data_IF_545536089656
#
_entry.id   IF_545536089656
#
_cell.length_a   1.000
_cell.length_b   1.000
_cell.length_c   1.000
_cell.angle_alpha   90.00
_cell.angle_beta   90.00
_cell.angle_gamma   90.00
#
_symmetry.space_group_name_H-M   'P 1'
#
loop_
_entity.id
_entity.type
_entity.pdbx_description
1 polymer ?
#
# COMPACT_ATOMS: atom_id res chain seq x y z
N UNK A 1 -22.27 -6.97 -17.69
CA UNK A 1 -21.76 -6.43 -18.93
C UNK A 1 -22.46 -4.71 -18.70
N UNK A 2 -20.96 -4.64 -17.73
CA UNK A 2 -20.82 -2.89 -18.04
C UNK A 2 -19.71 -2.34 -17.17
N UNK A 3 -18.94 -2.47 -17.70
CA UNK A 3 -17.46 -1.16 -17.38
C UNK A 3 -17.66 -0.18 -17.80
N UNK A 4 -17.67 1.30 -16.75
CA UNK A 4 -17.51 2.58 -16.74
C UNK A 4 -16.38 3.15 -16.61
N UNK A 5 -15.00 3.13 -17.38
CA UNK A 5 -13.83 3.83 -17.12
C UNK A 5 -14.60 5.57 -16.18
N UNK A 6 -13.95 5.98 -15.77
CA UNK A 6 -12.71 7.08 -15.61
C UNK A 6 -11.99 7.38 -14.55
N UNK A 7 -10.56 7.59 -15.20
CA UNK A 7 -9.69 8.06 -14.16
C UNK A 7 -8.72 8.99 -15.19
N UNK A 8 -8.63 10.28 -15.45
CA UNK A 8 -7.54 11.06 -15.71
C UNK A 8 -7.82 12.51 -15.05
N UNK A 9 -6.24 12.67 -14.77
CA UNK A 9 -6.17 13.84 -14.47
C UNK A 9 -4.58 13.40 -14.01
N UNK A 10 -3.34 14.16 -14.57
CA UNK A 10 -2.03 14.87 -14.55
C UNK A 10 -2.14 15.52 -13.49
N UNK A 11 -1.40 15.91 -12.48
CA UNK A 11 -0.40 16.63 -11.99
C UNK A 11 1.02 16.41 -11.50
N UNK A 12 1.81 17.39 -11.93
CA UNK A 12 3.48 17.32 -11.89
C UNK A 12 3.84 18.44 -11.43
N UNK A 13 4.96 18.88 -10.61
CA UNK A 13 5.87 19.99 -10.37
C UNK A 13 5.24 20.44 -8.76
N UNK A 14 6.19 19.56 -8.05
CA UNK A 14 7.37 20.97 -7.33
C UNK A 14 7.17 21.87 -7.02
N UNK A 15 7.44 22.41 -5.94
CA UNK A 15 8.16 23.52 -5.59
C UNK A 15 8.59 23.30 -4.08
N UNK A 16 9.33 24.04 -3.30
CA UNK A 16 10.56 23.47 -2.48
C UNK A 16 10.44 24.75 -1.48
N UNK A 17 10.10 24.86 -0.18
CA UNK A 17 10.03 25.91 0.72
C UNK A 17 11.26 26.83 0.82
N UNK A 18 11.32 27.65 0.56
CA UNK A 18 12.69 29.37 0.86
C UNK A 18 11.86 29.98 1.40
N UNK A 19 12.34 30.47 3.17
CA UNK A 19 11.91 31.44 3.97
C UNK A 19 12.11 31.56 4.99
N UNK A 20 13.47 31.23 6.26
CA UNK A 20 13.39 31.91 7.42
C UNK A 20 13.75 33.24 7.29
N UNK A 21 12.81 34.13 7.56
CA UNK A 21 13.12 35.48 8.14
C UNK A 21 12.83 36.15 9.59
N UNK A 22 14.68 35.73 10.16
CA UNK A 22 14.87 36.72 10.87
C UNK A 22 14.35 38.10 11.46
N UNK A 23 13.39 39.02 11.64
CA UNK A 23 13.29 40.14 12.35
C UNK A 23 13.30 40.30 13.90
N UNK A 24 13.56 40.93 15.04
CA UNK A 24 14.36 41.76 14.93
C UNK A 24 13.87 43.07 16.26
N UNK A 25 14.69 42.50 16.94
CA UNK A 25 14.26 43.58 18.61
C UNK A 25 14.12 44.77 18.20
N UNK A 26 13.25 45.42 19.20
CA UNK A 26 13.05 46.69 19.44
C UNK A 26 11.61 47.28 20.92
N UNK A 27 12.12 48.08 21.93
CA UNK A 27 11.89 47.97 22.81
C UNK A 27 10.48 48.25 23.38
N UNK A 28 9.94 47.68 24.57
CA UNK A 28 8.49 47.80 24.93
C UNK A 28 8.26 49.46 25.81
N UNK A 29 7.87 49.83 24.79
CA UNK A 29 6.58 51.27 25.78
C UNK A 29 5.40 51.69 25.24
N UNK A 30 4.69 51.64 25.97
CA UNK A 30 3.28 52.19 26.09
C UNK A 30 2.25 51.72 25.86
N UNK A 31 1.64 51.96 26.93
CA UNK A 31 -0.05 51.17 27.02
C UNK A 31 -1.35 52.36 26.70
N UNK A 32 -2.28 51.99 25.84
CA UNK A 32 -3.55 53.08 25.26
C UNK A 32 -4.13 52.63 24.43
N UNK A 33 -5.50 51.98 25.08
CA UNK A 33 -7.19 52.16 24.17
C UNK A 33 -7.44 51.26 23.13
N UNK A 34 -8.86 50.34 23.50
CA UNK A 34 -9.62 50.22 22.76
C UNK A 34 -9.58 49.82 21.29
N UNK A 35 -9.87 48.81 21.03
CA UNK A 35 -11.09 47.82 20.70
C UNK A 35 -11.56 48.27 19.40
N UNK A 36 -10.99 47.29 18.30
CA UNK A 36 -11.75 46.32 17.34
C UNK A 36 -10.98 45.38 16.91
N UNK A 37 -10.70 44.40 17.17
CA UNK A 37 -10.04 43.05 17.08
C UNK A 37 -10.90 42.49 15.77
N UNK A 38 -10.25 42.14 13.99
CA UNK A 38 -10.64 41.24 13.67
C UNK A 38 -10.06 40.12 13.99
N UNK A 39 -11.44 39.20 14.37
CA UNK A 39 -10.82 37.80 14.69
C UNK A 39 -10.66 36.68 13.45
N UNK A 40 -9.53 36.59 13.34
CA UNK A 40 -9.00 35.82 12.46
C UNK A 40 -9.54 34.74 12.85
N UNK A 41 -10.05 34.13 12.44
CA UNK A 41 -10.94 32.45 12.25
C UNK A 41 -10.08 31.86 11.74
N UNK A 42 -8.74 31.58 12.31
CA UNK A 42 -7.53 30.79 11.55
C UNK A 42 -8.75 29.57 12.00
N UNK A 43 -8.88 28.59 11.13
CA UNK A 43 -9.42 26.96 11.17
C UNK A 43 -7.85 26.58 11.51
N UNK A 44 -8.05 26.31 12.87
CA UNK A 44 -7.10 25.26 13.80
C UNK A 44 -8.17 24.39 13.91
N UNK A 45 -9.04 23.34 12.81
CA UNK A 45 -8.96 22.53 13.22
C UNK A 45 -7.78 21.75 13.79
N UNK A 46 -8.15 21.20 15.08
CA UNK A 46 -7.05 20.02 15.19
C UNK A 46 -7.52 19.03 14.29
N UNK A 47 -6.20 18.55 14.16
CA UNK A 47 -5.89 17.46 13.11
C UNK A 47 -6.50 16.57 14.62
N UNK A 48 -7.48 15.42 14.61
CA UNK A 48 -7.62 14.74 15.33
C UNK A 48 -6.37 13.75 15.63
N UNK A 49 -5.72 13.74 17.32
CA UNK A 49 -4.91 13.45 17.98
C UNK A 49 -4.72 11.81 17.40
N UNK A 50 -4.23 10.57 16.62
CA UNK A 50 -3.46 9.72 16.20
C UNK A 50 -4.00 8.94 17.64
N UNK A 51 -5.11 8.19 17.87
CA UNK A 51 -5.48 7.57 19.37
C UNK A 51 -4.39 6.37 19.18
N UNK A 52 -3.74 6.19 20.46
CA UNK A 52 -2.52 5.46 20.23
C UNK A 52 -2.88 4.06 20.19
N UNK A 53 -4.00 4.04 20.19
CA UNK A 53 -4.99 2.18 19.87
C UNK A 53 -5.10 1.94 18.51
N UNK A 54 -4.89 2.94 17.63
CA UNK A 54 -5.04 3.10 15.82
C UNK A 54 -3.67 2.07 15.64
N UNK A 55 -2.75 2.44 16.23
CA UNK A 55 -1.56 2.49 15.86
C UNK A 55 -0.94 0.84 16.36
N UNK A 56 -1.14 0.61 17.35
CA UNK A 56 -1.25 -1.12 17.35
C UNK A 56 -1.94 -2.06 16.58
N UNK A 57 -2.97 -1.61 16.27
CA UNK A 57 -3.93 -2.57 15.65
C UNK A 57 -3.48 -2.13 14.21
N UNK A 58 -2.51 -1.13 13.94
CA UNK A 58 -2.15 -1.00 12.32
C UNK A 58 -0.93 -1.93 12.02
N UNK A 59 0.31 -1.68 13.56
CA UNK A 59 1.45 -2.75 13.17
C UNK A 59 0.58 -4.14 13.55
N UNK A 60 0.19 -4.53 14.44
CA UNK A 60 -1.03 -5.90 14.22
C UNK A 60 -1.13 -6.69 12.63
N UNK A 61 -1.92 -5.69 12.24
CA UNK A 61 -2.24 -5.69 10.82
C UNK A 61 -1.27 -6.01 9.39
N UNK A 62 -0.51 -5.10 9.64
CA UNK A 62 1.05 -4.93 8.74
C UNK A 62 1.68 -5.99 8.85
N UNK A 63 1.72 -6.58 10.36
CA UNK A 63 2.46 -8.28 10.02
C UNK A 63 1.79 -8.78 9.86
N UNK A 64 0.61 -9.47 9.53
CA UNK A 64 -0.38 -10.50 9.11
C UNK A 64 0.07 -9.97 7.68
N UNK A 65 -0.01 -8.66 7.09
CA UNK A 65 0.05 -8.48 5.49
C UNK A 65 0.82 -9.05 5.13
N UNK A 66 2.25 -8.79 5.78
CA UNK A 66 3.76 -8.58 5.85
C UNK A 66 4.10 -10.52 5.49
N UNK A 67 3.24 -10.74 6.49
CA UNK A 67 3.93 -12.76 6.52
C UNK A 67 2.74 -13.06 4.82
N UNK A 68 1.70 -12.72 4.50
CA UNK A 68 0.91 -13.10 3.60
C UNK A 68 1.87 -12.11 2.01
N UNK A 69 2.44 -11.31 1.90
CA UNK A 69 3.48 -10.63 1.06
C UNK A 69 4.93 -11.67 0.72
N UNK A 70 4.91 -12.05 1.41
CA UNK A 70 6.44 -12.50 1.90
C UNK A 70 5.99 -14.22 1.87
N UNK A 71 4.67 -14.81 1.81
CA UNK A 71 4.23 -16.15 2.02
C UNK A 71 5.08 -16.88 2.61
N UNK A 72 5.22 -16.55 4.00
CA UNK A 72 6.41 -17.15 5.01
C UNK A 72 5.77 -18.33 5.86
N UNK A 73 4.17 -18.60 5.30
CA UNK A 73 3.51 -19.77 6.15
C UNK A 73 2.69 -20.18 5.45
N UNK A 74 2.29 -21.27 5.71
CA UNK A 74 0.86 -21.94 5.07
C UNK A 74 -0.32 -20.92 4.63
N UNK A 75 -0.84 -21.00 3.18
CA UNK A 75 -1.64 -20.23 2.74
C UNK A 75 -3.18 -20.34 3.53
N UNK A 76 -3.40 -21.50 4.11
CA UNK A 76 -4.68 -21.89 4.93
C UNK A 76 -4.14 -21.17 6.37
N UNK A 77 -3.24 -20.89 6.65
CA UNK A 77 -3.16 -20.32 8.00
C UNK A 77 -3.52 -18.71 7.83
N UNK A 78 -2.21 -18.14 6.37
CA UNK A 78 -2.89 -17.12 6.40
C UNK A 78 -4.51 -16.46 6.38
N UNK A 79 -5.26 -17.40 5.57
CA UNK A 79 -6.43 -17.13 5.44
C UNK A 79 -6.99 -16.92 6.86
N UNK A 80 -7.03 -17.94 8.22
CA UNK A 80 -7.31 -17.91 9.36
C UNK A 80 -7.32 -16.46 9.80
N UNK A 81 -5.99 -15.90 9.93
CA UNK A 81 -5.58 -14.59 10.13
C UNK A 81 -6.02 -13.39 9.43
N UNK A 82 -6.29 -13.41 8.33
CA UNK A 82 -6.94 -12.86 7.60
C UNK A 82 -8.45 -12.59 7.71
N UNK A 83 -9.28 -13.82 7.70
CA UNK A 83 -10.67 -14.33 8.26
C UNK A 83 -11.54 -13.04 8.88
N UNK A 84 -10.71 -12.55 10.15
CA UNK A 84 -10.90 -11.21 11.03
C UNK A 84 -10.99 -9.63 10.27
N UNK A 85 -10.31 -9.62 9.32
CA UNK A 85 -9.88 -8.37 8.64
C UNK A 85 -10.53 -7.99 7.55
N UNK A 86 -11.47 -7.26 7.52
CA UNK A 86 -11.93 -6.31 6.17
C UNK A 86 -10.55 -6.62 5.09
N UNK A 87 -11.14 -6.46 3.78
CA UNK A 87 -9.87 -6.26 2.56
C UNK A 87 -9.96 -5.46 2.29
N UNK A 88 -11.00 -4.50 2.24
CA UNK A 88 -11.40 -2.51 1.99
C UNK A 88 -10.48 -2.33 3.29
N UNK A 89 -9.71 -1.45 2.96
CA UNK A 89 -8.63 -0.63 4.04
C UNK A 89 -8.39 0.79 4.01
N UNK A 90 -8.52 1.65 4.39
CA UNK A 90 -8.28 2.80 3.88
C UNK A 90 -6.66 3.63 3.37
N UNK A 91 -5.94 2.94 3.95
CA UNK A 91 -4.29 2.79 3.44
C UNK A 91 -3.62 2.12 3.85
N UNK A 92 -3.03 1.69 2.69
CA UNK A 92 -1.62 0.28 2.52
C UNK A 92 -0.81 1.05 3.34
N UNK A 93 -0.61 -0.65 3.82
CA UNK A 93 0.47 -0.74 5.04
C UNK A 93 1.85 -1.15 4.54
N UNK A 94 1.59 -2.31 3.44
CA UNK A 94 2.66 -3.05 3.02
C UNK A 94 2.79 -2.87 1.38
N UNK A 95 4.00 -2.84 0.87
CA UNK A 95 3.65 -2.54 -0.79
C UNK A 95 4.63 -4.10 -1.15
N UNK A 96 4.17 -4.50 -1.95
CA UNK A 96 4.60 -5.98 -3.23
C UNK A 96 5.35 -5.56 -4.15
N UNK A 97 6.23 -6.01 -4.30
CA UNK A 97 7.57 -5.91 -5.22
C UNK A 97 7.37 -7.17 -6.06
N UNK A 98 8.41 -6.84 -7.29
CA UNK A 98 8.41 -7.92 -7.93
C UNK A 98 9.42 -9.16 -7.12
N UNK A 99 10.25 -8.57 -6.52
CA UNK A 99 11.16 -10.07 -5.56
C UNK A 99 10.20 -10.35 -4.71
N UNK A 100 9.10 -10.12 -4.08
CA UNK A 100 8.31 -11.30 -3.17
C UNK A 100 7.78 -11.89 -4.58
N UNK A 101 7.04 -11.88 -5.76
CA UNK A 101 6.56 -12.53 -6.84
C UNK A 101 7.68 -13.70 -6.93
N UNK A 102 8.77 -13.04 -7.31
CA UNK A 102 10.45 -14.05 -7.63
C UNK A 102 10.25 -14.75 -6.59
N UNK A 103 10.36 -14.61 -5.24
CA UNK A 103 10.57 -15.85 -4.38
C UNK A 103 9.38 -16.60 -4.16
N UNK A 104 8.27 -16.25 -4.20
CA UNK A 104 6.88 -17.36 -4.53
C UNK A 104 7.08 -17.76 -5.40
N UNK A 105 7.60 -17.69 -6.92
CA UNK A 105 7.84 -18.72 -7.82
C UNK A 105 9.30 -19.49 -7.97
N UNK A 106 10.06 -18.99 -7.14
CA UNK A 106 11.60 -20.06 -7.05
C UNK A 106 10.70 -21.30 -6.01
N UNK A 107 10.02 -20.47 -5.19
CA UNK A 107 9.86 -22.18 -3.90
C UNK A 107 8.83 -22.87 -4.87
N UNK A 108 7.94 -22.18 -5.97
CA UNK A 108 6.88 -23.47 -6.73
C UNK A 108 8.30 -24.37 -7.19
N UNK A 109 8.95 -23.00 -8.04
CA UNK A 109 10.32 -24.57 -9.09
C UNK A 109 10.57 -25.26 -8.11
N UNK A 110 11.26 -25.16 -7.34
CA UNK A 110 11.79 -25.65 -6.24
C UNK A 110 11.13 -26.76 -5.41
N UNK A 111 9.45 -27.08 -5.58
CA UNK A 111 8.45 -27.94 -5.18
C UNK A 111 8.11 -27.82 -3.94
N UNK A 112 8.40 -26.28 -3.15
CA UNK A 112 8.20 -25.97 -1.74
C UNK A 112 6.47 -25.68 -1.78
N UNK A 113 6.20 -24.92 -3.21
CA UNK A 113 4.57 -24.85 -3.58
C UNK A 113 4.27 -25.33 -4.16
N UNK A 114 2.91 -25.69 -4.00
CA UNK A 114 2.09 -26.42 -4.95
C UNK A 114 1.16 -25.58 -6.07
N UNK A 115 0.96 -25.57 -7.54
CA UNK A 115 0.38 -24.50 -7.93
C UNK A 115 -0.84 -23.84 -7.35
N UNK A 116 -1.66 -24.97 -6.73
CA UNK A 116 -2.62 -23.93 -6.48
C UNK A 116 -2.69 -22.98 -4.76
N UNK A 117 -0.96 -23.46 -4.13
CA UNK A 117 -1.09 -22.53 -3.00
C UNK A 117 -0.34 -20.86 -3.93
N UNK A 118 -0.06 -20.78 -5.13
CA UNK A 118 0.15 -19.77 -5.52
C UNK A 118 -0.64 -19.11 -5.87
N UNK A 119 -1.61 -19.52 -6.84
CA UNK A 119 -3.23 -19.44 -7.12
C UNK A 119 -3.87 -18.83 -5.93
N UNK A 120 -3.80 -19.35 -5.09
CA UNK A 120 -4.70 -18.98 -3.64
C UNK A 120 -4.05 -17.63 -3.11
N UNK A 121 -2.35 -17.66 -2.68
CA UNK A 121 -1.65 -16.72 -2.17
C UNK A 121 -1.68 -15.41 -3.24
N UNK A 122 -2.12 -15.38 -4.37
CA UNK A 122 -2.66 -14.47 -5.37
C UNK A 122 -3.76 -14.05 -5.39
N UNK A 123 -4.49 -14.46 -5.54
CA UNK A 123 -6.08 -14.26 -5.23
C UNK A 123 -5.95 -13.56 -3.83
N UNK A 124 -5.27 -13.91 -2.66
CA UNK A 124 -5.41 -13.08 -1.38
C UNK A 124 -4.76 -11.92 -1.35
N UNK A 125 -3.86 -11.93 -2.38
CA UNK A 125 -3.30 -10.15 -2.40
C UNK A 125 -3.66 -9.37 -3.18
N UNK A 126 -4.69 -10.02 -3.93
CA UNK A 126 -5.27 -8.53 -4.73
C UNK A 126 -6.31 -8.14 -4.86
N UNK A 127 -6.88 -9.09 -3.97
CA UNK A 127 -8.30 -8.82 -3.31
C UNK A 127 -7.77 -7.07 -2.19
N UNK A 128 -6.75 -6.89 -2.08
CA UNK A 128 -6.83 -5.88 -0.52
C UNK A 128 -5.95 -4.95 -1.15
N UNK A 129 -7.08 -3.92 -0.22
CA UNK A 129 -6.44 -2.43 -0.61
C UNK A 129 -5.48 -2.17 0.75
N UNK A 130 -5.11 -3.12 1.38
CA UNK A 130 -3.86 -2.31 2.52
C UNK A 130 -2.40 -2.78 1.88
N UNK A 131 -2.57 -3.40 0.83
CA UNK A 131 -1.21 -4.02 -0.02
C UNK A 131 -1.13 -2.91 -1.17
N UNK A 132 0.05 -1.90 -1.06
CA UNK A 132 0.13 -1.18 -2.57
C UNK A 132 1.22 -2.35 -3.56
N UNK A 133 0.87 -1.96 -4.86
CA UNK A 133 1.91 -2.65 -6.03
C UNK A 133 3.17 -1.38 -6.35
N UNK A 134 4.42 -2.15 -6.08
CA UNK A 134 5.39 -1.68 -6.12
C UNK A 134 4.94 -1.18 -7.79
N UNK A 135 4.89 -1.86 -9.15
CA UNK A 135 4.74 -1.08 -10.25
C UNK A 135 3.61 -2.33 -11.61
N UNK A 136 3.13 -1.61 -12.07
CA UNK A 136 2.22 -1.41 -12.95
C UNK A 136 2.26 -3.11 -13.49
N UNK A 137 3.24 -3.74 -13.84
CA UNK A 137 3.86 -5.44 -13.96
C UNK A 137 3.43 -5.75 -12.37
N UNK A 138 4.16 -5.60 -11.88
CA UNK A 138 3.72 -6.56 -10.35
C UNK A 138 2.40 -6.53 -10.16
N UNK A 139 1.40 -5.64 -10.14
CA UNK A 139 0.12 -6.18 -10.60
C UNK A 139 -0.21 -6.81 -11.62
N UNK A 140 -0.17 -6.44 -12.24
CA UNK A 140 -0.41 -7.40 -14.19
C UNK A 140 0.07 -8.81 -13.31
N UNK A 141 1.19 -9.58 -12.60
CA UNK A 141 1.30 -10.74 -12.61
C UNK A 141 0.35 -11.65 -11.50
N UNK A 142 0.20 -10.71 -10.64
CA UNK A 142 -0.59 -11.02 -9.30
C UNK A 142 -2.02 -11.31 -10.29
N UNK A 143 -2.16 -10.60 -10.62
CA UNK A 143 -3.81 -10.53 -11.47
C UNK A 143 -4.08 -11.82 -12.23
N UNK A 144 -2.49 -12.12 -13.33
CA UNK A 144 -2.87 -13.34 -13.49
C UNK A 144 -2.73 -14.62 -12.99
N UNK A 145 -1.74 -14.51 -11.87
CA UNK A 145 -1.79 -15.56 -11.15
C UNK A 145 -3.27 -16.13 -10.29
N UNK A 146 -3.52 -14.69 -9.63
CA UNK A 146 -5.29 -15.17 -9.12
C UNK A 146 -6.20 -15.63 -10.12
N UNK A 147 -5.92 -15.53 -11.31
CA UNK A 147 -7.37 -15.61 -12.47
C UNK A 147 -6.67 -16.82 -12.97
N UNK A 148 -6.28 -18.11 -13.36
CA UNK A 148 -5.68 -19.13 -13.92
C UNK A 148 -6.72 -19.28 -14.83
N UNK A 149 -8.05 -19.68 -14.92
CA UNK A 149 -9.17 -19.95 -15.61
C UNK A 149 -8.93 -18.97 -16.90
N UNK A 150 -8.62 -17.42 -16.68
CA UNK A 150 -8.43 -16.78 -17.54
C UNK A 150 -7.02 -17.13 -18.40
N UNK A 151 -6.03 -17.03 -17.63
CA UNK A 151 -4.44 -16.99 -17.78
C UNK A 151 -3.67 -17.85 -18.01
N UNK A 152 -4.13 -19.26 -18.06
CA UNK A 152 -3.72 -20.18 -17.48
C UNK A 152 -3.21 -20.49 -16.10
N UNK A 153 -3.17 -21.77 -15.71
CA UNK A 153 -2.73 -22.30 -14.39
C UNK A 153 -1.02 -22.21 -14.41
N UNK A 154 -0.40 -21.96 -13.70
CA UNK A 154 0.52 -21.80 -13.43
C UNK A 154 1.49 -22.61 -13.43
N UNK A 155 2.73 -23.52 -14.09
CA UNK A 155 3.41 -24.40 -14.43
C UNK A 155 4.93 -23.78 -14.72
N UNK A 156 5.82 -24.81 -14.37
CA UNK A 156 7.13 -24.62 -14.73
C UNK A 156 7.62 -23.67 -15.59
N UNK A 157 6.95 -23.39 -16.71
CA UNK A 157 7.52 -23.33 -18.11
C UNK A 157 7.00 -21.32 -17.89
N UNK A 158 5.53 -21.07 -17.41
CA UNK A 158 4.93 -20.15 -16.84
C UNK A 158 5.94 -19.20 -15.93
N UNK A 159 6.36 -20.01 -14.80
CA UNK A 159 7.05 -19.75 -13.62
C UNK A 159 8.60 -19.20 -14.27
N UNK A 160 8.97 -19.81 -14.98
CA UNK A 160 10.41 -19.50 -15.59
C UNK A 160 10.43 -18.31 -16.67
N UNK A 161 9.08 -18.06 -17.31
CA UNK A 161 8.83 -16.96 -18.28
C UNK A 161 9.09 -15.85 -17.77
N UNK A 162 8.15 -15.55 -16.44
CA UNK A 162 7.61 -14.47 -15.74
C UNK A 162 9.22 -14.26 -14.60
N UNK A 163 10.08 -15.26 -14.43
CA UNK A 163 11.53 -14.93 -13.85
C UNK A 163 12.22 -14.29 -14.65
N UNK A 164 12.07 -14.57 -15.97
CA UNK A 164 13.20 -13.92 -17.10
C UNK A 164 13.14 -12.41 -16.82
N UNK A 165 14.68 -11.79 -17.48
CA UNK A 165 14.53 -10.21 -17.29
C UNK A 165 13.76 -9.82 -18.21
N UNK A 166 13.05 -9.10 -18.40
CA UNK A 166 12.53 -8.66 -19.40
C UNK A 166 13.60 -8.07 -20.13
N UNK A 167 14.07 -7.84 -21.28
CA UNK A 167 14.70 -7.33 -22.33
C UNK A 167 14.26 -6.46 -22.51
N UNK A 168 14.05 -5.12 -22.25
CA UNK A 168 13.32 -3.79 -23.00
C UNK A 168 14.02 -3.56 -24.49
#
# INVERSE_FOLDING_TARGET
>A
MAFKLWVSLKFNLQTIPSECHIVGMGPLTGWGQSGRGVAIVTDNHPKRPRRQGESRKDEERRSIIRSLVELDRPVAELEKLLAPLPWDYPTALVTLTYDHIRSVLLRFLAGNLEAKDVEEWADLVEMRDDIEFAEDRTKEVVHMLSTPQIHFPIDGQLARLLLSPISH
#
